data_IF_972037702876
#
_entry.id   IF_972037702876
#
_cell.length_a   1.000
_cell.length_b   1.000
_cell.length_c   1.000
_cell.angle_alpha   90.00
_cell.angle_beta   90.00
_cell.angle_gamma   90.00
#
_symmetry.space_group_name_H-M   'P 1'
#
loop_
_entity.id
_entity.type
_entity.pdbx_description
1 polymer ?
#
# COMPACT_ATOMS: atom_id res chain seq x y z
N UNK A 1 -21.67 24.36 17.23
CA UNK A 1 -20.78 23.89 18.17
C UNK A 1 -20.52 24.63 18.95
N UNK A 2 -20.14 24.94 20.42
CA UNK A 2 -18.94 25.56 20.58
C UNK A 2 -17.37 24.92 21.74
N UNK A 3 -17.05 26.12 21.40
CA UNK A 3 -15.38 26.03 21.96
C UNK A 3 -15.45 25.21 23.15
N UNK A 4 -14.71 24.23 23.47
CA UNK A 4 -14.30 23.53 25.06
C UNK A 4 -13.79 24.45 26.04
N UNK A 5 -14.33 25.06 26.93
CA UNK A 5 -13.68 25.58 27.69
C UNK A 5 -13.22 24.60 28.98
N UNK A 6 -13.08 23.38 29.35
CA UNK A 6 -12.57 22.62 30.60
C UNK A 6 -12.78 21.20 29.94
N UNK A 7 -11.85 20.35 31.31
CA UNK A 7 -11.91 18.93 30.62
C UNK A 7 -13.13 17.65 30.24
N UNK A 8 -14.45 18.54 31.15
CA UNK A 8 -16.14 18.25 30.58
C UNK A 8 -16.43 18.27 29.14
N UNK A 9 -16.19 19.34 28.98
CA UNK A 9 -16.21 19.80 27.38
C UNK A 9 -15.47 19.37 26.08
N UNK A 10 -14.49 18.83 26.66
CA UNK A 10 -13.51 18.18 25.54
C UNK A 10 -13.71 16.79 25.80
N UNK A 11 -14.23 16.32 26.57
CA UNK A 11 -14.74 14.62 27.08
C UNK A 11 -15.89 14.62 25.79
N UNK A 12 -17.12 15.62 25.76
CA UNK A 12 -17.98 15.82 25.88
C UNK A 12 -17.99 15.79 24.13
N UNK A 13 -16.91 16.20 23.61
CA UNK A 13 -16.69 16.32 21.97
C UNK A 13 -16.08 15.38 21.63
N UNK A 14 -14.92 14.76 22.39
CA UNK A 14 -14.66 13.23 21.74
C UNK A 14 -15.85 12.50 21.65
N UNK A 15 -16.25 11.74 22.69
CA UNK A 15 -17.78 11.50 22.62
C UNK A 15 -18.32 11.43 21.74
N UNK A 16 -19.40 12.75 21.25
CA UNK A 16 -19.62 13.09 19.73
C UNK A 16 -18.96 12.58 18.91
N UNK A 17 -17.61 12.76 18.35
CA UNK A 17 -17.03 12.56 17.52
C UNK A 17 -16.95 10.57 17.36
N UNK A 18 -16.36 10.54 18.16
CA UNK A 18 -16.58 8.75 18.16
C UNK A 18 -18.03 8.10 18.18
N UNK A 19 -18.93 8.92 17.78
CA UNK A 19 -20.22 8.53 17.41
C UNK A 19 -20.44 9.14 15.97
N UNK A 20 -19.67 10.11 15.64
CA UNK A 20 -19.73 10.55 14.01
C UNK A 20 -18.75 9.99 13.24
N UNK A 21 -17.84 9.23 13.94
CA UNK A 21 -16.48 8.66 13.37
C UNK A 21 -16.38 7.78 12.24
N UNK A 22 -17.86 7.51 11.56
CA UNK A 22 -18.13 6.22 10.59
C UNK A 22 -18.70 7.91 9.38
N UNK A 23 -18.56 8.84 9.45
CA UNK A 23 -18.87 10.04 8.91
C UNK A 23 -17.86 10.89 8.45
N UNK A 24 -17.04 11.17 9.34
CA UNK A 24 -16.04 11.66 9.21
C UNK A 24 -14.27 11.19 8.30
N UNK A 25 -14.14 11.51 7.63
CA UNK A 25 -13.07 11.22 6.68
C UNK A 25 -12.50 11.61 7.90
N UNK A 26 -10.96 10.25 7.89
CA UNK A 26 -9.69 10.55 8.79
C UNK A 26 -10.18 10.91 10.06
N UNK A 27 -11.47 10.20 10.68
CA UNK A 27 -11.78 10.99 12.17
C UNK A 27 -10.59 10.60 12.69
N UNK A 28 -9.78 9.65 12.58
CA UNK A 28 -8.30 9.35 14.13
C UNK A 28 -7.60 10.37 13.78
N UNK A 29 -6.49 10.87 12.70
CA UNK A 29 -6.38 12.08 12.29
C UNK A 29 -7.16 13.71 13.20
N UNK A 30 -8.02 13.80 12.24
CA UNK A 30 -8.58 15.29 12.31
C UNK A 30 -9.01 15.54 13.68
N UNK A 31 -9.24 14.25 14.31
CA UNK A 31 -9.55 14.24 16.00
C UNK A 31 -8.35 13.99 17.12
N UNK A 32 -7.16 14.05 16.38
CA UNK A 32 -5.79 13.32 17.04
C UNK A 32 -5.57 15.04 18.41
N UNK A 33 -5.78 16.76 18.01
CA UNK A 33 -5.13 17.51 19.00
C UNK A 33 -5.67 17.04 19.81
N UNK A 34 -7.26 16.92 19.82
CA UNK A 34 -8.45 16.31 21.21
C UNK A 34 -7.81 15.93 22.02
N UNK A 35 -7.53 14.09 21.40
CA UNK A 35 -6.94 13.18 22.24
C UNK A 35 -5.87 13.48 22.82
N UNK A 36 -4.69 14.26 22.31
CA UNK A 36 -3.39 14.79 22.72
C UNK A 36 -3.78 15.87 24.18
N UNK A 37 -4.80 16.44 23.38
CA UNK A 37 -5.32 17.82 24.89
C UNK A 37 -5.76 17.04 26.04
N UNK A 38 -6.92 15.94 25.59
CA UNK A 38 -7.90 15.23 27.13
C UNK A 38 -6.77 14.34 27.56
N UNK A 39 -5.57 13.94 26.78
CA UNK A 39 -4.57 13.05 27.99
C UNK A 39 -3.73 14.26 28.18
N UNK A 40 -3.75 15.12 28.26
CA UNK A 40 -2.42 16.63 28.63
C UNK A 40 -3.51 16.83 30.41
N UNK A 41 -4.42 17.34 29.79
CA UNK A 41 -5.38 17.58 30.54
C UNK A 41 -6.20 17.30 31.89
N UNK A 42 -5.64 15.59 31.93
CA UNK A 42 -6.02 14.48 33.13
C UNK A 42 -4.41 14.49 33.92
N UNK A 43 -3.90 15.44 33.24
CA UNK A 43 -2.46 15.54 34.61
C UNK A 43 -2.16 16.69 34.43
N UNK A 44 -2.32 17.69 33.89
CA UNK A 44 -2.11 19.02 34.04
C UNK A 44 -3.65 19.93 33.90
N UNK A 45 -3.52 21.63 34.21
CA UNK A 45 -4.68 22.41 33.85
C UNK A 45 -4.66 22.31 32.64
N UNK A 46 -6.42 21.92 32.14
CA UNK A 46 -6.50 22.45 31.25
C UNK A 46 -6.27 23.45 30.60
N UNK A 47 -5.82 23.02 29.11
CA UNK A 47 -5.28 24.61 28.44
C UNK A 47 -5.70 23.88 26.66
N UNK A 48 -6.49 24.86 25.92
CA UNK A 48 -6.82 24.77 24.78
C UNK A 48 -5.96 25.89 23.70
N UNK A 49 -4.94 24.73 23.22
CA UNK A 49 -3.45 25.60 22.21
C UNK A 49 -3.95 25.52 21.05
N UNK A 50 -3.26 26.04 20.36
CA UNK A 50 -3.53 26.52 18.85
C UNK A 50 -3.65 25.68 17.79
N UNK A 51 -2.49 24.31 18.01
CA UNK A 51 -2.98 23.04 17.62
C UNK A 51 -4.79 22.70 17.33
N UNK A 52 -5.25 22.61 18.77
CA UNK A 52 -6.46 21.94 19.16
C UNK A 52 -7.52 23.14 18.40
N UNK A 53 -7.24 24.33 18.25
CA UNK A 53 -8.19 25.53 18.04
C UNK A 53 -8.45 25.36 16.29
N UNK A 54 -7.04 25.06 15.90
CA UNK A 54 -6.96 24.94 14.03
C UNK A 54 -8.08 23.50 13.65
N UNK A 55 -7.57 23.03 14.41
CA UNK A 55 -8.32 21.72 14.28
C UNK A 55 -9.88 21.21 14.49
N UNK A 56 -10.61 22.21 15.62
CA UNK A 56 -11.63 22.73 15.51
C UNK A 56 -12.38 23.52 15.01
N UNK A 57 -11.91 24.39 14.17
CA UNK A 57 -12.53 25.11 13.40
C UNK A 57 -12.36 24.16 11.91
N UNK A 58 -11.31 23.52 11.62
CA UNK A 58 -11.26 23.06 10.38
C UNK A 58 -12.46 21.76 10.42
N UNK A 59 -13.00 20.72 11.61
CA UNK A 59 -13.68 20.28 11.99
C UNK A 59 -15.28 20.75 11.50
N UNK A 60 -15.19 22.23 12.28
CA UNK A 60 -16.87 23.07 11.96
C UNK A 60 -16.64 23.05 10.39
N UNK A 61 -15.72 23.68 9.31
CA UNK A 61 -15.85 23.82 8.48
C UNK A 61 -16.27 22.23 7.82
N UNK A 62 -15.72 21.41 8.06
CA UNK A 62 -16.02 20.04 7.64
C UNK A 62 -17.51 19.43 7.53
N UNK A 63 -17.98 19.55 8.79
CA UNK A 63 -19.75 19.59 9.22
C UNK A 63 -20.18 20.51 8.68
N UNK A 64 -20.12 21.96 8.51
CA UNK A 64 -20.43 22.26 7.36
C UNK A 64 -20.79 22.46 6.00
N UNK A 65 -20.08 21.48 5.49
CA UNK A 65 -20.47 21.17 4.06
C UNK A 65 -20.32 19.64 4.22
N UNK A 66 -22.02 19.46 4.09
CA UNK A 66 -22.49 17.79 3.83
C UNK A 66 -22.12 17.32 2.99
N UNK A 67 -21.69 16.17 3.36
CA UNK A 67 -20.72 15.45 1.59
C UNK A 67 -22.33 14.09 2.04
N UNK A 68 -23.33 14.10 0.49
CA UNK A 68 -24.29 13.10 0.35
C UNK A 68 -23.41 11.75 0.72
N UNK A 69 -23.92 11.04 2.05
CA UNK A 69 -23.94 9.91 1.99
C UNK A 69 -25.57 8.98 2.13
N UNK A 70 -25.58 7.96 0.77
CA UNK A 70 -26.66 7.21 0.59
C UNK A 70 -27.01 6.03 1.70
N UNK A 71 -28.01 5.70 2.21
CA UNK A 71 -28.17 4.63 2.68
C UNK A 71 -27.95 3.35 1.22
N UNK A 72 -27.37 1.85 1.17
CA UNK A 72 -27.51 1.11 0.64
C UNK A 72 -28.29 0.23 0.41
N UNK A 73 -28.20 0.23 -1.04
CA UNK A 73 -29.85 -0.71 -1.18
C UNK A 73 -29.67 -2.16 -0.89
N UNK A 74 -30.69 -3.14 -0.53
CA UNK A 74 -30.47 -4.81 -0.41
C UNK A 74 -30.11 -5.22 -1.60
N UNK A 75 -28.44 -6.06 -1.43
CA UNK A 75 -28.00 -6.86 -2.65
C UNK A 75 -26.53 -6.05 -3.64
N UNK A 76 -26.64 -4.31 -2.83
CA UNK A 76 -25.71 -3.72 -3.67
C UNK A 76 -24.39 -3.92 -3.41
N UNK A 77 -23.97 -3.90 -3.75
CA UNK A 77 -21.85 -4.45 -3.92
C UNK A 77 -21.41 -2.99 -3.10
N UNK A 78 -20.89 -3.22 -1.98
CA UNK A 78 -19.87 -2.47 -1.57
C UNK A 78 -18.60 -2.49 -1.97
N UNK A 79 -18.12 -1.59 -2.90
CA UNK A 79 -17.17 -1.16 -2.80
C UNK A 79 -16.07 -0.01 -1.83
N UNK A 80 -14.63 -1.02 -1.27
CA UNK A 80 -14.31 -0.57 -0.12
C UNK A 80 -12.88 0.27 -0.66
N UNK A 81 -12.87 1.44 -0.25
CA UNK A 81 -11.06 1.79 -0.94
C UNK A 81 -10.89 2.23 0.66
N UNK A 82 -9.31 1.59 0.68
CA UNK A 82 -8.43 1.76 1.94
C UNK A 82 -7.23 2.66 1.58
N UNK A 83 -6.95 3.42 2.06
CA UNK A 83 -5.66 4.83 2.32
C UNK A 83 -4.93 4.36 4.27
N UNK A 84 -3.78 4.34 4.11
CA UNK A 84 -3.07 4.27 5.36
C UNK A 84 -2.50 5.34 5.09
N UNK A 85 -2.68 6.53 6.58
CA UNK A 85 -2.04 7.53 6.66
C UNK A 85 -0.32 7.18 7.64
N UNK A 86 0.60 7.99 7.02
CA UNK A 86 1.80 7.88 8.09
C UNK A 86 1.42 8.24 9.40
N UNK A 87 2.48 7.19 10.35
CA UNK A 87 2.19 7.48 11.65
C UNK A 87 0.30 6.88 12.54
N UNK A 88 -0.50 6.38 11.50
CA UNK A 88 -1.80 6.16 12.07
C UNK A 88 -1.63 4.71 12.50
N UNK A 89 -0.82 4.09 12.06
CA UNK A 89 -0.50 2.68 12.82
C UNK A 89 0.92 2.24 13.07
N UNK A 90 1.73 1.06 14.06
CA UNK A 90 2.90 1.50 14.86
C UNK A 90 4.27 1.19 13.10
N UNK A 91 4.42 2.26 13.45
CA UNK A 91 6.22 2.55 12.41
C UNK A 91 6.56 1.27 12.25
N UNK A 92 7.17 0.24 13.07
CA UNK A 92 7.40 -0.73 12.93
C UNK A 92 6.77 -1.77 11.75
N UNK A 93 5.27 -1.48 11.35
CA UNK A 93 4.37 -2.44 10.77
C UNK A 93 5.04 -1.91 9.60
N UNK A 94 5.21 -3.14 8.35
CA UNK A 94 5.58 -3.13 7.15
C UNK A 94 4.27 -2.60 6.39
N UNK A 95 4.31 -1.50 5.14
CA UNK A 95 2.78 -1.48 4.57
C UNK A 95 1.72 -2.21 4.39
N UNK A 96 2.60 -3.57 4.03
CA UNK A 96 1.54 -4.71 4.16
C UNK A 96 0.94 -5.05 5.20
N UNK A 97 1.38 -4.73 5.86
CA UNK A 97 0.27 -5.13 7.72
C UNK A 97 -0.37 -3.95 8.13
N UNK A 98 0.27 -2.83 7.66
CA UNK A 98 -0.81 -1.66 7.93
C UNK A 98 -1.86 -1.95 7.59
N UNK A 99 -1.63 -1.98 5.80
CA UNK A 99 -2.73 -2.21 5.10
C UNK A 99 -4.10 -3.64 5.37
N UNK A 100 -3.51 -4.74 5.59
CA UNK A 100 -4.21 -5.90 6.33
C UNK A 100 -4.81 -5.15 7.53
N UNK A 101 -4.22 -4.55 8.73
CA UNK A 101 -4.55 -4.06 10.00
C UNK A 101 -5.99 -2.83 9.34
N UNK A 102 -5.62 -2.41 8.36
CA UNK A 102 -6.74 -1.02 7.97
C UNK A 102 -8.08 -2.04 7.65
N UNK A 103 -8.16 -2.88 6.78
CA UNK A 103 -8.89 -3.96 6.46
C UNK A 103 -9.41 -4.58 7.53
N UNK A 104 -8.50 -5.15 8.65
CA UNK A 104 -9.51 -5.72 9.54
C UNK A 104 -10.38 -4.91 10.69
N UNK A 105 -9.98 -3.36 10.96
CA UNK A 105 -11.00 -2.23 11.46
C UNK A 105 -11.89 -2.03 10.29
N UNK A 106 -11.61 -1.72 9.33
CA UNK A 106 -12.58 -1.39 8.42
C UNK A 106 -13.88 -2.55 8.33
N UNK A 107 -13.82 -4.01 8.45
CA UNK A 107 -15.06 -4.92 8.24
C UNK A 107 -15.44 -4.88 9.36
N UNK A 108 -14.58 -4.72 10.41
CA UNK A 108 -15.65 -4.76 12.38
C UNK A 108 -16.55 -3.33 11.94
N UNK A 109 -16.10 -2.39 11.14
CA UNK A 109 -17.21 -1.39 11.18
C UNK A 109 -18.60 -1.53 10.26
N UNK A 110 -18.17 -1.95 8.86
CA UNK A 110 -18.81 -2.62 7.89
C UNK A 110 -19.62 -3.66 8.40
N UNK A 111 -19.92 -4.72 9.53
CA UNK A 111 -20.50 -5.48 10.14
C UNK A 111 -21.82 -5.26 10.25
N UNK A 112 -22.33 -4.62 10.68
CA UNK A 112 -23.98 -3.86 10.09
C UNK A 112 -24.29 -4.28 8.63
N UNK A 113 -23.68 -4.38 7.52
CA UNK A 113 -23.73 -4.29 6.65
C UNK A 113 -23.49 -5.43 5.85
N UNK A 114 -22.68 -6.21 5.86
CA UNK A 114 -22.07 -7.17 5.94
C UNK A 114 -22.70 -8.49 5.35
N UNK A 115 -24.04 -8.56 6.15
CA UNK A 115 -24.80 -9.61 5.97
C UNK A 115 -25.95 -9.28 4.92
N UNK A 116 -25.63 -8.47 4.37
CA UNK A 116 -26.42 -8.18 2.96
C UNK A 116 -26.37 -7.53 1.82
N UNK A 117 -25.07 -7.36 1.95
CA UNK A 117 -24.24 -6.72 0.82
C UNK A 117 -22.99 -7.08 0.48
N UNK A 118 -22.09 -8.01 -0.74
CA UNK A 118 -21.33 -8.02 -1.15
C UNK A 118 -19.93 -7.14 -0.97
N UNK A 119 -18.60 -7.30 -0.26
CA UNK A 119 -17.92 -6.03 0.25
C UNK A 119 -16.69 -6.63 -1.46
N UNK A 120 -16.40 -5.56 -1.92
CA UNK A 120 -15.43 -5.64 -3.00
C UNK A 120 -14.38 -4.36 -2.14
N UNK A 121 -13.58 -5.51 -2.20
CA UNK A 121 -12.17 -4.43 -1.86
C UNK A 121 -11.27 -3.71 -3.15
N UNK A 122 -11.18 -2.81 -3.49
CA UNK A 122 -10.86 -1.89 -4.59
C UNK A 122 -9.42 -1.61 -4.35
N UNK A 123 -8.66 -2.48 -4.70
CA UNK A 123 -6.53 -1.97 -4.21
C UNK A 123 -6.05 -2.21 -5.27
N UNK A 124 -4.87 -1.59 -4.99
CA UNK A 124 -3.50 -1.67 -5.51
C UNK A 124 -2.62 -2.30 -5.19
N UNK A 125 -3.06 -2.58 -4.08
CA UNK A 125 -1.74 -3.50 -3.15
C UNK A 125 -2.37 -4.75 -3.25
N UNK A 126 -1.52 -5.41 -3.16
CA UNK A 126 -1.17 -7.18 -3.29
C UNK A 126 -1.91 -8.16 -2.55
N UNK A 127 -2.69 -7.26 -1.37
CA UNK A 127 -3.38 -7.86 0.02
C UNK A 127 -3.85 -9.40 -0.32
N UNK A 128 -4.55 -9.50 -1.60
CA UNK A 128 -5.50 -10.71 -1.71
C UNK A 128 -3.87 -11.95 -1.74
N UNK A 129 -2.59 -11.53 -2.45
CA UNK A 129 -1.68 -12.57 -2.40
C UNK A 129 -0.95 -12.35 -1.17
N UNK A 130 -0.50 -11.67 -0.54
CA UNK A 130 -0.33 -11.36 1.03
C UNK A 130 -1.09 -12.11 1.88
N UNK A 131 -1.96 -12.16 2.01
CA UNK A 131 -3.56 -12.56 2.77
C UNK A 131 -3.46 -14.30 2.84
N UNK A 132 -3.07 -14.77 2.02
CA UNK A 132 -3.03 -16.27 1.32
C UNK A 132 -1.46 -16.80 1.21
N UNK A 133 -0.65 -16.31 1.20
CA UNK A 133 0.67 -16.47 1.76
C UNK A 133 0.73 -17.48 3.07
N UNK A 134 1.88 -18.82 2.93
CA UNK A 134 1.92 -19.82 3.68
C UNK A 134 2.73 -19.20 4.60
N UNK A 135 3.86 -17.99 4.88
CA UNK A 135 4.37 -17.65 4.98
C UNK A 135 3.98 -15.97 5.91
N UNK A 136 2.94 -16.43 6.86
CA UNK A 136 2.17 -15.15 7.22
C UNK A 136 3.06 -15.19 8.61
N UNK A 137 3.31 -13.46 9.50
CA UNK A 137 3.49 -13.40 10.32
C UNK A 137 2.54 -14.03 11.37
N UNK A 138 2.68 -14.52 12.84
CA UNK A 138 1.26 -14.81 13.37
C UNK A 138 0.27 -14.07 13.94
N UNK A 139 0.13 -12.48 14.04
CA UNK A 139 -0.40 -11.37 13.86
C UNK A 139 -1.34 -11.77 12.41
N UNK A 140 -0.74 -11.98 11.61
CA UNK A 140 -1.40 -11.60 10.15
C UNK A 140 -2.06 -12.85 10.06
N UNK A 141 -1.58 -14.75 10.57
CA UNK A 141 -2.26 -15.40 10.52
C UNK A 141 -4.00 -15.01 11.28
N UNK A 142 -3.96 -14.49 12.30
CA UNK A 142 -5.16 -14.36 13.35
C UNK A 142 -6.12 -13.34 12.30
N UNK A 143 -5.23 -12.15 11.87
CA UNK A 143 -6.22 -11.15 10.92
C UNK A 143 -6.83 -12.11 9.77
N UNK A 144 -6.16 -12.96 9.30
CA UNK A 144 -6.87 -13.27 8.14
C UNK A 144 -8.01 -14.55 8.56
N UNK A 145 -7.60 -15.11 9.46
CA UNK A 145 -8.62 -15.91 10.06
C UNK A 145 -10.30 -15.22 10.42
N UNK A 146 -9.45 -13.73 11.12
CA UNK A 146 -11.03 -12.91 11.53
C UNK A 146 -11.97 -12.48 10.14
N UNK A 147 -10.96 -12.42 9.28
CA UNK A 147 -11.29 -11.43 7.97
C UNK A 147 -11.65 -13.17 6.87
N UNK A 148 -11.65 -14.01 7.22
CA UNK A 148 -12.38 -14.82 6.60
C UNK A 148 -14.07 -15.57 7.07
N UNK A 149 -14.66 -14.43 8.03
CA UNK A 149 -15.61 -14.73 8.47
C UNK A 149 -16.56 -13.53 7.26
N UNK A 150 -15.77 -12.50 6.50
CA UNK A 150 -16.55 -11.62 5.57
C UNK A 150 -16.41 -12.22 4.19
N UNK A 151 -17.10 -12.41 3.25
CA UNK A 151 -16.83 -12.49 1.96
C UNK A 151 -16.78 -11.63 1.43
N UNK A 152 -15.22 -11.59 1.27
CA UNK A 152 -14.16 -10.22 0.74
C UNK A 152 -13.92 -10.61 -1.01
N UNK A 153 -14.14 -9.91 -1.68
CA UNK A 153 -13.59 -9.87 -2.88
C UNK A 153 -12.70 -9.05 -3.85
N UNK A 154 -11.42 -9.25 -3.98
CA UNK A 154 -10.49 -8.22 -4.35
C UNK A 154 -10.00 -7.94 -5.81
N UNK A 155 -10.73 -6.21 -5.94
CA UNK A 155 -10.29 -6.15 -7.13
C UNK A 155 -9.06 -5.47 -7.49
N UNK A 156 -8.37 -5.79 -8.56
CA UNK A 156 -7.48 -3.89 -9.14
C UNK A 156 -7.91 -2.65 -8.80
N UNK A 157 -7.49 -1.99 -8.48
CA UNK A 157 -8.09 -0.35 -9.31
C UNK A 157 -7.95 -0.31 -10.40
N UNK A 158 -9.24 -0.15 -11.01
CA UNK A 158 -8.93 -0.07 -12.51
C UNK A 158 -9.95 1.33 -12.69
N UNK A 159 -9.53 2.17 -13.34
CA UNK A 159 -9.83 3.90 -13.48
C UNK A 159 -11.01 4.22 -13.06
N UNK A 160 -11.15 4.89 -11.98
CA UNK A 160 -12.06 5.15 -10.63
C UNK A 160 -12.64 5.99 -11.75
N UNK A 161 -13.63 7.07 -11.64
CA UNK A 161 -13.86 8.40 -12.05
C UNK A 161 -12.64 9.62 -11.44
N UNK A 162 -11.59 9.57 -11.95
CA UNK A 162 -10.53 10.45 -11.26
C UNK A 162 -11.19 11.46 -10.21
N UNK A 163 -11.99 12.07 -10.29
CA UNK A 163 -12.68 13.38 -9.46
C UNK A 163 -12.98 12.32 -8.11
N UNK A 164 -13.94 11.41 -8.06
CA UNK A 164 -14.00 10.62 -6.71
C UNK A 164 -12.61 10.54 -5.80
N UNK A 165 -11.81 9.56 -6.50
CA UNK A 165 -10.69 8.95 -5.75
C UNK A 165 -9.62 10.14 -5.85
N UNK A 166 -9.90 11.75 -6.60
CA UNK A 166 -8.73 12.73 -6.06
C UNK A 166 -9.58 13.65 -4.83
N UNK A 167 -10.85 13.53 -4.83
CA UNK A 167 -10.91 14.11 -3.75
C UNK A 167 -11.14 13.10 -2.41
N UNK A 168 -10.84 12.21 -2.71
CA UNK A 168 -10.75 10.90 -1.93
C UNK A 168 -8.97 10.93 -1.45
N UNK A 169 -8.49 10.98 -2.37
CA UNK A 169 -6.70 11.20 -1.92
C UNK A 169 -6.61 12.32 -1.65
N UNK A 170 -7.21 13.58 -1.98
CA UNK A 170 -6.81 14.83 -1.59
C UNK A 170 -7.08 14.74 -0.34
N UNK A 171 -8.51 14.60 0.04
CA UNK A 171 -9.22 14.26 1.60
C UNK A 171 -7.68 13.41 2.24
N UNK A 172 -7.44 12.32 1.86
CA UNK A 172 -6.31 10.88 2.43
C UNK A 172 -4.98 12.13 2.49
N UNK A 173 -4.38 13.03 1.71
CA UNK A 173 -3.01 14.06 1.66
C UNK A 173 -2.75 14.88 2.42
N UNK A 174 -4.03 15.73 3.05
CA UNK A 174 -3.82 16.86 3.15
C UNK A 174 -3.65 16.60 4.92
N UNK A 175 -2.31 16.98 4.59
CA UNK A 175 -1.28 17.95 5.84
C UNK A 175 0.49 17.66 5.87
N UNK A 176 0.64 18.37 4.47
CA UNK A 176 1.49 19.11 4.83
C UNK A 176 1.88 20.03 3.95
N UNK A 177 1.14 21.43 4.16
CA UNK A 177 1.36 22.13 3.34
C UNK A 177 3.18 22.50 3.55
N UNK A 178 3.54 22.31 2.77
CA UNK A 178 4.96 22.79 2.36
C UNK A 178 5.39 24.30 2.85
N UNK A 179 5.62 25.11 3.75
CA UNK A 179 5.76 26.76 3.94
C UNK A 179 6.99 26.67 2.67
N UNK A 180 6.03 26.60 1.43
CA UNK A 180 6.91 27.33 0.46
C UNK A 180 6.87 29.38 0.56
N UNK A 181 7.64 29.73 1.17
CA UNK A 181 8.03 30.85 1.39
C UNK A 181 8.23 31.09 -0.04
N UNK A 182 7.89 32.23 -1.03
CA UNK A 182 7.95 32.55 -2.19
C UNK A 182 7.83 32.15 -3.46
N UNK A 183 6.86 32.73 -4.32
CA UNK A 183 6.62 32.26 -5.70
C UNK A 183 7.85 31.69 -6.56
N UNK A 184 7.32 30.30 -6.75
CA UNK A 184 7.70 29.53 -7.65
C UNK A 184 7.24 29.66 -8.70
N UNK A 185 7.45 29.80 -9.33
CA UNK A 185 6.27 29.71 -11.33
C UNK A 185 6.01 28.06 -10.98
N UNK A 186 4.39 27.71 -11.52
CA UNK A 186 4.03 26.66 -12.20
C UNK A 186 5.17 25.94 -13.07
N UNK A 187 5.89 25.15 -12.39
CA UNK A 187 6.71 23.87 -12.87
C UNK A 187 5.63 22.99 -13.39
N UNK A 188 5.03 22.12 -13.90
CA UNK A 188 4.43 20.85 -14.24
C UNK A 188 5.55 19.70 -13.68
N UNK A 189 4.94 18.76 -13.08
CA UNK A 189 5.61 17.83 -12.17
C UNK A 189 6.25 16.88 -13.21
N UNK A 190 7.46 17.17 -13.49
CA UNK A 190 8.41 16.58 -14.26
C UNK A 190 9.59 15.92 -13.16
N UNK A 191 8.89 14.76 -12.30
CA UNK A 191 9.32 13.52 -11.53
C UNK A 191 8.64 12.38 -12.06
N UNK A 192 8.81 11.81 -13.19
CA UNK A 192 9.14 10.51 -13.26
C UNK A 192 8.86 9.67 -12.19
N UNK A 193 8.12 8.90 -11.22
CA UNK A 193 7.87 7.84 -10.46
C UNK A 193 8.32 6.94 -10.83
N UNK A 194 9.74 6.59 -10.05
CA UNK A 194 10.43 5.49 -10.72
C UNK A 194 10.45 4.06 -9.56
N UNK A 195 10.13 3.12 -10.36
CA UNK A 195 10.15 1.79 -9.38
C UNK A 195 10.99 0.81 -9.52
N UNK A 196 11.60 0.07 -9.03
CA UNK A 196 12.86 -0.24 -9.01
C UNK A 196 12.62 -1.70 -8.51
N UNK A 197 12.68 -3.13 -9.04
CA UNK A 197 12.72 -4.16 -8.58
C UNK A 197 13.97 -4.69 -8.59
N UNK A 198 14.27 -5.93 -7.31
CA UNK A 198 15.65 -6.29 -7.18
C UNK A 198 15.34 -7.65 -7.29
N UNK A 199 16.06 -8.65 -7.82
CA UNK A 199 16.02 -9.74 -8.37
C UNK A 199 16.75 -10.85 -7.96
N UNK A 200 16.54 -11.81 -7.22
CA UNK A 200 17.44 -13.06 -7.56
C UNK A 200 16.95 -14.41 -7.49
N UNK A 201 17.96 -15.33 -8.35
CA UNK A 201 17.24 -16.77 -7.97
C UNK A 201 18.37 -17.61 -7.25
N UNK A 202 18.06 -18.29 -6.91
CA UNK A 202 19.07 -19.71 -6.09
C UNK A 202 18.65 -21.10 -6.25
N UNK A 203 19.50 -22.14 -6.32
CA UNK A 203 19.25 -23.34 -6.40
C UNK A 203 20.11 -24.29 -5.32
N UNK A 204 19.63 -24.89 -4.76
CA UNK A 204 20.30 -25.70 -3.71
C UNK A 204 19.60 -27.27 -3.92
N UNK A 205 20.03 -28.48 -3.00
CA UNK A 205 19.53 -29.44 -2.93
C UNK A 205 18.00 -29.71 -2.52
N UNK A 206 17.56 -28.97 -1.87
CA UNK A 206 16.35 -29.00 -1.71
C UNK A 206 15.32 -28.14 -2.62
N UNK A 207 15.70 -27.54 -4.02
CA UNK A 207 14.88 -27.15 -4.90
C UNK A 207 15.59 -25.55 -5.24
N UNK A 208 14.61 -24.96 -5.58
CA UNK A 208 14.71 -23.61 -6.25
C UNK A 208 13.75 -22.57 -5.89
N UNK A 209 14.25 -21.19 -5.76
CA UNK A 209 13.91 -20.56 -5.27
C UNK A 209 14.02 -19.03 -5.81
N UNK A 210 13.13 -18.06 -5.37
CA UNK A 210 13.30 -16.67 -5.79
C UNK A 210 12.95 -15.88 -4.74
N UNK A 211 13.95 -14.50 -4.65
CA UNK A 211 13.89 -13.50 -4.12
C UNK A 211 13.56 -12.41 -4.73
N UNK A 212 12.58 -11.59 -4.48
CA UNK A 212 12.13 -10.65 -5.14
C UNK A 212 11.86 -9.28 -4.07
N UNK A 213 12.66 -8.18 -4.40
CA UNK A 213 12.34 -7.16 -4.00
C UNK A 213 11.90 -5.68 -4.44
N UNK A 214 10.79 -4.96 -4.13
CA UNK A 214 9.93 -4.43 -5.36
C UNK A 214 9.82 -2.65 -4.26
N UNK A 215 10.96 -1.86 -5.00
CA UNK A 215 10.49 -0.35 -4.25
C UNK A 215 9.95 0.26 -5.22
N UNK A 216 8.78 1.19 -4.68
CA UNK A 216 8.34 2.03 -5.09
C UNK A 216 8.60 3.60 -4.65
N UNK A 217 7.64 4.89 -5.41
CA UNK A 217 8.57 6.27 -5.18
C UNK A 217 8.53 6.70 -3.33
N UNK A 218 7.68 6.23 -2.61
CA UNK A 218 7.54 6.81 -1.47
C UNK A 218 7.96 5.69 -0.21
N UNK A 219 9.42 5.04 -0.42
CA UNK A 219 9.76 4.62 0.39
C UNK A 219 9.26 3.26 0.46
N UNK A 220 7.85 2.96 -0.02
CA UNK A 220 7.08 1.49 -0.12
C UNK A 220 8.07 0.46 -0.61
N UNK A 221 8.42 -0.65 0.33
CA UNK A 221 9.28 -1.90 0.40
C UNK A 221 8.26 -2.84 0.32
N UNK A 222 8.27 -3.90 -0.77
CA UNK A 222 7.80 -5.11 -0.81
C UNK A 222 8.52 -6.21 -0.98
N UNK A 223 8.81 -7.65 -0.30
CA UNK A 223 9.38 -8.45 -0.23
C UNK A 223 8.97 -9.76 -0.51
N UNK A 224 9.26 -10.64 -1.62
CA UNK A 224 8.76 -11.57 -1.79
C UNK A 224 10.16 -13.14 -1.59
N UNK A 225 9.62 -14.06 -0.88
CA UNK A 225 10.59 -15.11 -1.18
C UNK A 225 9.14 -16.21 -1.74
N UNK A 226 9.62 -16.62 -2.49
CA UNK A 226 9.40 -17.86 -3.38
C UNK A 226 9.97 -19.14 -3.63
N UNK A 227 8.97 -20.60 -3.06
CA UNK A 227 9.39 -21.36 -3.31
C UNK A 227 9.19 -22.65 -4.95
N UNK A 228 10.01 -22.36 -5.55
CA UNK A 228 9.55 -23.15 -7.21
C UNK A 228 9.12 -25.00 -6.43
N UNK A 229 7.89 -24.94 -7.03
CA UNK A 229 7.15 -26.94 -7.03
C UNK A 229 8.22 -27.77 -7.77
N UNK A 230 9.17 -26.72 -9.07
CA UNK A 230 10.17 -27.77 -9.89
C UNK A 230 11.08 -27.23 -9.81
N UNK A 231 12.10 -28.72 -10.31
CA UNK A 231 13.32 -28.24 -10.82
C UNK A 231 14.12 -27.01 -11.33
N UNK A 232 14.96 -26.15 -11.15
CA UNK A 232 15.35 -25.23 -11.82
C UNK A 232 17.12 -25.35 -12.11
N UNK A 233 17.79 -25.17 -12.94
CA UNK A 233 18.80 -24.49 -12.86
C UNK A 233 19.18 -23.48 -11.64
N UNK A 234 20.36 -22.89 -11.59
CA UNK A 234 20.66 -21.28 -10.91
C UNK A 234 20.02 -20.38 -12.14
N UNK A 235 20.49 -20.61 -13.29
CA UNK A 235 19.94 -19.43 -14.49
C UNK A 235 18.53 -19.55 -14.85
N UNK A 236 18.27 -20.60 -14.34
CA UNK A 236 16.94 -20.74 -14.69
C UNK A 236 15.74 -19.71 -13.84
N UNK A 237 16.49 -20.48 -12.33
CA UNK A 237 15.88 -19.87 -11.15
C UNK A 237 15.59 -18.33 -11.15
N UNK A 238 16.74 -18.00 -11.82
CA UNK A 238 17.12 -16.14 -11.75
C UNK A 238 16.42 -15.32 -13.26
N UNK A 239 16.43 -16.63 -14.19
CA UNK A 239 15.15 -16.08 -15.27
C UNK A 239 13.57 -15.80 -14.00
N UNK A 240 13.24 -16.94 -13.74
CA UNK A 240 11.78 -17.02 -13.02
C UNK A 240 11.48 -15.69 -12.18
N UNK A 241 12.93 -15.91 -10.89
CA UNK A 241 12.68 -14.34 -10.31
C UNK A 241 12.52 -13.26 -11.02
N UNK A 242 13.02 -12.95 -11.99
CA UNK A 242 12.80 -11.72 -13.23
C UNK A 242 11.39 -11.83 -13.38
N UNK A 243 11.06 -12.79 -13.99
CA UNK A 243 9.77 -13.12 -14.58
C UNK A 243 8.92 -12.60 -13.32
N UNK A 244 8.82 -13.07 -12.20
CA UNK A 244 7.57 -13.61 -11.50
C UNK A 244 7.64 -11.88 -11.28
N UNK A 245 8.88 -11.39 -10.84
CA UNK A 245 9.04 -9.84 -10.58
C UNK A 245 8.26 -8.59 -11.28
N UNK A 246 8.96 -9.09 -12.69
CA UNK A 246 7.80 -7.98 -13.39
C UNK A 246 6.46 -8.60 -14.30
N UNK A 247 5.94 -10.11 -13.52
CA UNK A 247 3.96 -9.91 -13.22
C UNK A 247 4.27 -9.46 -12.26
N UNK A 248 4.64 -9.11 -11.31
CA UNK A 248 4.24 -8.57 -10.10
C UNK A 248 4.18 -7.11 -10.20
N UNK A 249 5.24 -6.56 -10.62
CA UNK A 249 4.81 -4.83 -11.02
C UNK A 249 4.12 -4.47 -11.90
N UNK A 250 3.81 -5.65 -12.74
CA UNK A 250 2.65 -5.29 -13.78
C UNK A 250 1.03 -5.14 -13.17
N UNK A 251 0.73 -6.03 -12.29
CA UNK A 251 -0.30 -6.44 -11.44
C UNK A 251 -0.79 -5.06 -10.24
N UNK A 252 0.87 -4.52 -10.28
CA UNK A 252 0.50 -2.90 -9.71
C UNK A 252 0.45 -1.72 -10.63
N UNK A 253 0.48 -1.74 -11.71
CA UNK A 253 -0.27 -1.23 -12.45
C UNK A 253 0.99 -0.07 -12.85
N UNK A 254 2.32 -0.38 -12.74
CA UNK A 254 3.06 0.32 -13.18
C UNK A 254 3.41 0.29 -14.51
N UNK A 255 3.83 1.62 -14.86
CA UNK A 255 4.17 2.32 -16.49
C UNK A 255 5.73 1.84 -16.56
N UNK A 256 6.20 2.72 -15.59
CA UNK A 256 8.07 2.75 -15.76
C UNK A 256 8.85 1.64 -14.71
N UNK A 257 9.58 1.21 -14.91
CA UNK A 257 10.79 0.66 -13.77
C UNK A 257 11.99 0.29 -14.53
N UNK A 258 12.79 0.26 -12.74
CA UNK A 258 14.26 -0.87 -13.35
C UNK A 258 14.01 -2.17 -12.66
N UNK A 259 14.88 -3.11 -13.52
CA UNK A 259 15.08 -4.44 -12.88
C UNK A 259 16.21 -4.34 -12.78
N UNK A 260 16.86 -5.03 -11.52
CA UNK A 260 18.00 -5.36 -11.27
C UNK A 260 18.16 -6.35 -10.35
N UNK A 261 19.40 -7.29 -10.60
CA UNK A 261 20.16 -8.20 -10.15
C UNK A 261 21.59 -8.89 -10.16
N UNK A 262 21.91 -9.73 -9.76
CA UNK A 262 23.62 -10.03 -9.26
C UNK A 262 23.80 -10.91 -10.43
N UNK A 263 23.28 -11.16 -11.71
CA UNK A 263 23.41 -12.34 -12.74
C UNK A 263 24.03 -11.43 -14.11
N UNK A 264 24.97 -11.09 -13.96
CA UNK A 264 25.88 -10.51 -14.77
C UNK A 264 25.51 -11.32 -16.22
N UNK A 265 25.76 -12.68 -16.10
CA UNK A 265 24.63 -13.41 -17.11
C UNK A 265 23.49 -12.98 -17.70
N UNK A 266 22.63 -13.41 -16.81
CA UNK A 266 20.87 -13.12 -17.44
C UNK A 266 20.89 -11.72 -17.51
N UNK A 267 21.42 -10.80 -16.99
CA UNK A 267 21.71 -9.18 -17.70
C UNK A 267 21.88 -8.82 -18.59
N UNK A 268 23.28 -9.23 -18.86
CA UNK A 268 23.86 -9.07 -20.64
C UNK A 268 22.98 -10.24 -21.68
N UNK A 269 21.95 -11.30 -21.25
CA UNK A 269 21.12 -11.89 -21.83
C UNK A 269 19.85 -10.68 -22.49
N UNK A 270 19.44 -10.69 -20.98
CA UNK A 270 17.77 -9.54 -21.07
C UNK A 270 18.09 -8.51 -21.80
N UNK A 271 19.48 -8.21 -22.09
CA UNK A 271 19.49 -6.72 -22.71
C UNK A 271 19.88 -7.08 -24.52
N UNK A 272 20.08 -8.20 -24.56
CA UNK A 272 20.66 -8.52 -25.74
C UNK A 272 22.19 -8.28 -26.14
N UNK A 273 23.10 -8.18 -25.12
CA UNK A 273 24.21 -8.39 -25.20
C UNK A 273 25.29 -9.24 -25.35
N UNK A 274 24.52 -10.77 -24.64
CA UNK A 274 25.11 -11.76 -24.98
C UNK A 274 23.52 -12.49 -25.22
N UNK A 275 24.34 -13.98 -26.79
CA UNK A 275 23.68 -14.70 -26.85
C UNK A 275 22.72 -16.03 -26.00
N UNK A 276 21.32 -15.93 -25.98
CA UNK A 276 20.70 -17.08 -25.48
C UNK A 276 21.12 -18.44 -26.24
N UNK A 277 21.85 -19.40 -25.91
CA UNK A 277 22.16 -20.59 -26.08
C UNK A 277 21.44 -21.90 -26.15
N UNK A 278 20.82 -21.98 -24.72
CA UNK A 278 19.99 -23.32 -24.32
C UNK A 278 18.68 -22.97 -24.61
N UNK A 279 18.02 -23.74 -25.33
CA UNK A 279 17.04 -23.59 -25.83
C UNK A 279 15.62 -22.90 -24.62
N UNK A 280 15.99 -23.76 -23.32
CA UNK A 280 14.91 -23.27 -22.17
C UNK A 280 15.06 -21.78 -21.79
N UNK A 281 16.58 -21.81 -21.60
CA UNK A 281 17.00 -20.12 -22.01
C UNK A 281 16.06 -18.96 -22.29
N UNK A 282 16.57 -19.69 -23.36
CA UNK A 282 15.39 -19.01 -24.91
C UNK A 282 14.05 -18.71 -24.84
N UNK A 283 13.12 -19.92 -23.83
CA UNK A 283 11.89 -19.84 -23.50
C UNK A 283 11.50 -18.59 -22.92
N UNK A 284 12.68 -18.96 -21.43
CA UNK A 284 12.70 -17.74 -20.23
C UNK A 284 12.92 -16.43 -21.09
N UNK A 285 14.03 -15.99 -21.68
CA UNK A 285 14.41 -14.64 -22.03
C UNK A 285 13.19 -14.74 -22.93
N UNK A 286 12.33 -15.09 -24.15
CA UNK A 286 11.13 -14.24 -24.70
C UNK A 286 9.82 -14.83 -23.81
N UNK A 287 9.71 -15.00 -23.14
CA UNK A 287 9.04 -15.07 -21.72
C UNK A 287 9.08 -13.26 -20.89
N UNK A 288 10.05 -13.08 -20.18
CA UNK A 288 10.83 -11.91 -19.47
C UNK A 288 10.56 -10.69 -21.02
N UNK A 289 10.71 -10.78 -21.71
CA UNK A 289 10.62 -9.62 -22.77
C UNK A 289 9.14 -9.39 -22.97
N UNK A 290 8.25 -10.19 -23.38
CA UNK A 290 6.75 -10.64 -24.23
C UNK A 290 5.97 -9.33 -22.51
N UNK A 291 6.77 -10.06 -21.34
CA UNK A 291 6.34 -8.88 -20.33
C UNK A 291 6.72 -7.57 -19.88
N UNK A 292 7.75 -7.78 -20.50
CA UNK A 292 8.80 -6.35 -20.36
C UNK A 292 8.17 -5.29 -21.87
N UNK A 293 7.81 -5.81 -22.95
CA UNK A 293 7.11 -4.90 -24.14
C UNK A 293 5.31 -4.25 -23.36
N UNK A 294 4.85 -5.36 -22.20
CA UNK A 294 3.97 -4.46 -21.61
C UNK A 294 3.87 -3.32 -20.84
N UNK A 295 5.30 -2.76 -20.44
CA UNK A 295 5.35 -1.51 -19.90
C UNK A 295 5.69 -0.15 -21.33
N UNK A 296 5.72 1.49 -20.37
CA UNK A 296 6.10 2.16 -21.37
C UNK A 296 7.60 1.81 -21.46
N UNK A 297 8.42 1.77 -20.74
CA UNK A 297 9.93 1.38 -20.87
C UNK A 297 9.98 0.73 -19.30
N UNK A 298 11.06 -0.18 -19.91
CA UNK A 298 11.92 -1.14 -19.32
C UNK A 298 13.25 -1.05 -19.15
N UNK A 299 14.10 -0.78 -17.71
CA UNK A 299 15.44 -0.75 -18.00
C UNK A 299 16.21 -2.38 -16.81
N UNK A 300 17.30 -3.16 -17.45
CA UNK A 300 17.76 -3.91 -16.91
C UNK A 300 19.00 -3.69 -16.84
N UNK A 301 19.52 -3.81 -15.43
CA UNK A 301 20.91 -3.38 -14.56
C UNK A 301 21.37 -4.23 -13.96
N UNK A 302 22.47 -4.83 -14.53
CA UNK A 302 23.30 -5.48 -13.55
C UNK A 302 24.24 -4.74 -12.26
N UNK A 303 23.67 -5.75 -10.68
CA UNK A 303 24.10 -5.06 -9.57
C UNK A 303 25.02 -6.02 -9.34
N UNK A 304 25.93 -5.45 -8.64
CA UNK A 304 27.30 -6.18 -7.76
C UNK A 304 25.87 -6.82 -6.42
N UNK A 305 26.41 -8.22 -6.03
CA UNK A 305 26.00 -9.16 -5.19
C UNK A 305 25.59 -8.13 -3.66
N UNK A 306 26.93 -7.67 -3.31
CA UNK A 306 26.82 -6.65 -2.05
C UNK A 306 25.34 -5.27 -2.23
N UNK A 307 25.23 -5.31 -3.63
CA UNK A 307 23.86 -4.05 -3.57
C UNK A 307 22.38 -4.54 -3.58
N UNK A 308 22.47 -6.01 -3.65
CA UNK A 308 21.57 -6.95 -3.91
C UNK A 308 21.10 -7.83 -2.79
N UNK A 309 21.34 -7.35 -2.11
CA UNK A 309 21.37 -8.37 -0.72
C UNK A 309 19.80 -8.65 -0.25
N UNK A 310 19.25 -7.81 -0.08
CA UNK A 310 17.86 -8.04 -0.21
C UNK A 310 17.29 -9.43 -0.80
N UNK A 311 17.08 -9.45 -1.98
CA UNK A 311 16.91 -10.32 -2.86
C UNK A 311 17.61 -11.35 -2.29
N UNK A 312 18.99 -11.58 -2.44
CA UNK A 312 19.87 -12.64 -1.91
C UNK A 312 19.00 -13.66 -1.07
N UNK A 313 19.01 -12.94 -0.09
CA UNK A 313 18.38 -13.33 1.53
C UNK A 313 17.45 -14.01 1.16
N UNK A 314 16.47 -13.64 0.28
CA UNK A 314 14.53 -13.85 -0.11
C UNK A 314 14.91 -15.11 -0.72
N UNK A 315 16.73 -15.48 -1.20
CA UNK A 315 16.07 -16.16 -2.62
C UNK A 315 17.08 -17.91 -1.60
#
# INVERSE_FOLDING_TARGET
MNLPKNYKDIQKLTGCLAALSRFISQSGERNLPFFKNLRKASTKKFYWDDECNEAFEALKQYLGSPRLLSRPEEGEELQLYLAVVEGAVNERYLITDKFAFALVISTHKLKPYNESHPIVMVTDQPLKIILTSPALSGRMTTWVAELSEFDITYTPRTSIKAQILADFLIECTIRQPLKINGPKELQEPTQITKWVVYVDGARNSKGAWAGIMIQGPDRLKMEYALRFSFEATNNEAKYEAMIVGLMLVKHLGVKWEIVKGDSKLVMDQINGECGVKNENLMKYHEKAMTIAKGFDQTIFQHVPRALNEEADRLS
#
